data_IF_020247486293
#
_entry.id   IF_020247486293
#
_cell.length_a   1.000
_cell.length_b   1.000
_cell.length_c   1.000
_cell.angle_alpha   90.00
_cell.angle_beta   90.00
_cell.angle_gamma   90.00
#
_symmetry.space_group_name_H-M   'P 1'
#
loop_
_entity.id
_entity.type
_entity.pdbx_description
1 polymer ?
#
# COMPACT_ATOMS: atom_id res chain seq x y z
N UNK A 1 -42.15 36.87 -43.73
CA UNK A 1 -40.91 35.86 -44.39
C UNK A 1 -40.46 35.76 -43.15
N UNK A 2 -40.22 34.74 -42.27
CA UNK A 2 -39.90 33.60 -41.88
C UNK A 2 -37.78 33.85 -41.48
N UNK A 3 -37.55 33.59 -40.91
CA UNK A 3 -37.05 32.59 -40.15
C UNK A 3 -36.40 32.79 -38.87
N UNK A 4 -37.12 32.46 -37.36
CA UNK A 4 -36.18 31.40 -36.77
C UNK A 4 -34.68 31.69 -35.88
N UNK A 5 -35.01 32.19 -34.59
CA UNK A 5 -33.72 32.15 -33.53
C UNK A 5 -33.50 31.06 -33.06
N UNK A 6 -32.05 30.35 -33.32
CA UNK A 6 -31.64 29.68 -32.68
C UNK A 6 -31.52 29.83 -31.24
N UNK A 7 -32.27 28.67 -30.62
CA UNK A 7 -31.89 28.78 -29.30
C UNK A 7 -31.16 27.33 -28.67
N UNK A 8 -29.85 27.93 -28.47
CA UNK A 8 -28.91 27.04 -27.94
C UNK A 8 -29.30 26.32 -26.09
N UNK A 9 -29.37 24.58 -27.32
CA UNK A 9 -29.44 23.63 -25.73
C UNK A 9 -28.60 23.57 -24.96
N UNK A 10 -28.43 24.25 -23.55
CA UNK A 10 -27.28 23.92 -22.93
C UNK A 10 -27.71 22.42 -22.27
N UNK A 11 -26.99 21.48 -22.93
CA UNK A 11 -27.02 19.94 -22.58
C UNK A 11 -26.00 20.25 -20.69
N UNK A 12 -27.10 20.33 -19.93
CA UNK A 12 -26.47 19.38 -18.63
C UNK A 12 -25.52 18.27 -18.34
N UNK A 13 -24.40 18.44 -17.98
CA UNK A 13 -23.19 17.33 -17.60
C UNK A 13 -24.02 16.26 -16.74
N UNK A 14 -23.34 14.93 -17.40
CA UNK A 14 -24.03 13.19 -17.01
C UNK A 14 -23.66 13.76 -15.68
N UNK A 15 -24.51 13.16 -14.63
CA UNK A 15 -24.12 12.53 -12.67
C UNK A 15 -23.59 11.79 -12.99
N UNK A 16 -22.64 11.37 -13.01
CA UNK A 16 -21.73 10.12 -12.06
C UNK A 16 -22.47 9.46 -10.88
N UNK A 17 -23.41 9.31 -10.86
CA UNK A 17 -23.65 7.97 -9.82
C UNK A 17 -23.83 6.84 -10.03
N UNK A 18 -22.77 5.76 -9.53
CA UNK A 18 -22.63 4.30 -9.56
C UNK A 18 -22.91 4.33 -8.35
N UNK A 19 -24.23 3.88 -8.01
CA UNK A 19 -24.54 2.74 -7.01
C UNK A 19 -24.24 1.62 -7.17
N UNK A 20 -23.25 0.89 -6.69
CA UNK A 20 -22.80 -0.15 -6.46
C UNK A 20 -23.68 -1.36 -5.55
N UNK A 21 -24.71 -1.90 -5.88
CA UNK A 21 -25.30 -2.71 -5.49
C UNK A 21 -25.34 -4.22 -6.30
N UNK A 22 -23.93 -4.96 -5.37
CA UNK A 22 -23.47 -5.98 -5.75
C UNK A 22 -24.64 -7.30 -5.11
N UNK A 23 -25.26 -8.05 -6.16
CA UNK A 23 -25.88 -9.12 -5.68
C UNK A 23 -25.18 -10.03 -6.71
N UNK A 24 -24.27 -11.16 -6.27
CA UNK A 24 -24.16 -12.21 -6.91
C UNK A 24 -24.86 -13.24 -6.29
N UNK A 25 -25.62 -14.18 -6.70
CA UNK A 25 -26.43 -15.22 -6.74
C UNK A 25 -25.57 -15.94 -7.84
N UNK A 26 -24.91 -17.18 -6.80
CA UNK A 26 -24.31 -18.51 -7.84
C UNK A 26 -25.03 -19.69 -6.99
N UNK A 27 -26.06 -20.37 -7.49
CA UNK A 27 -26.50 -21.49 -6.93
C UNK A 27 -25.99 -22.53 -7.86
N UNK A 28 -24.62 -23.10 -7.45
CA UNK A 28 -23.71 -24.00 -7.96
C UNK A 28 -23.56 -25.38 -6.84
N UNK A 29 -24.55 -26.78 -6.80
CA UNK A 29 -24.44 -27.39 -6.17
C UNK A 29 -23.58 -28.39 -6.69
N UNK A 30 -22.34 -28.24 -5.62
CA UNK A 30 -21.15 -29.20 -5.55
C UNK A 30 -21.12 -30.27 -4.50
N UNK A 31 -21.57 -31.44 -4.98
CA UNK A 31 -21.85 -32.60 -3.85
C UNK A 31 -19.98 -32.70 -3.65
N UNK A 32 -19.31 -32.81 -2.65
CA UNK A 32 -17.81 -32.72 -2.42
C UNK A 32 -17.49 -33.02 -0.99
N UNK A 33 -17.10 -34.39 -0.72
CA UNK A 33 -17.37 -35.04 0.12
C UNK A 33 -17.16 -34.80 1.26
N UNK A 34 -17.55 -35.19 2.90
CA UNK A 34 -18.00 -34.99 3.96
C UNK A 34 -16.72 -35.21 4.50
N UNK A 35 -15.54 -33.75 4.72
CA UNK A 35 -14.51 -34.43 5.71
C UNK A 35 -14.61 -33.65 6.93
N UNK A 36 -14.84 -34.41 7.97
CA UNK A 36 -15.12 -34.23 9.46
C UNK A 36 -14.73 -32.87 9.64
N UNK A 37 -15.83 -31.77 9.98
CA UNK A 37 -15.33 -30.55 10.66
C UNK A 37 -14.88 -30.86 12.10
N UNK A 38 -13.56 -30.53 12.80
CA UNK A 38 -13.58 -29.59 13.54
C UNK A 38 -14.04 -28.20 13.28
N UNK A 39 -14.96 -27.45 14.64
CA UNK A 39 -14.95 -26.63 14.48
C UNK A 39 -13.65 -25.37 13.97
N UNK A 40 -13.22 -25.56 13.16
CA UNK A 40 -12.55 -24.79 12.54
C UNK A 40 -13.40 -23.22 12.65
N UNK A 41 -12.78 -22.18 13.38
CA UNK A 41 -13.75 -20.94 13.30
C UNK A 41 -13.47 -20.17 11.73
N UNK A 42 -14.43 -20.46 11.07
CA UNK A 42 -14.08 -20.12 9.45
C UNK A 42 -14.30 -18.43 9.27
N UNK A 43 -14.04 -17.65 10.70
CA UNK A 43 -13.59 -16.15 10.74
C UNK A 43 -12.26 -16.27 10.09
N UNK A 44 -12.67 -15.24 8.77
CA UNK A 44 -11.29 -15.16 8.47
C UNK A 44 -10.21 -14.20 9.31
N UNK A 45 -9.31 -14.84 9.21
CA UNK A 45 -8.28 -14.47 10.31
C UNK A 45 -8.68 -12.78 10.33
N UNK A 46 -8.14 -11.68 10.68
CA UNK A 46 -8.34 -10.59 11.06
C UNK A 46 -6.88 -9.80 10.24
N UNK A 47 -7.27 -9.81 9.34
CA UNK A 47 -5.56 -8.73 8.61
C UNK A 47 -6.15 -7.75 9.15
N UNK A 48 -4.97 -6.85 10.12
CA UNK A 48 -4.75 -5.41 10.15
C UNK A 48 -4.64 -4.74 8.79
N UNK A 49 -5.14 -4.03 9.00
CA UNK A 49 -5.12 -2.67 7.34
C UNK A 49 -3.60 -2.01 7.43
N UNK A 50 -3.20 -1.85 5.98
CA UNK A 50 -1.86 -1.38 5.55
C UNK A 50 -1.86 -0.23 6.16
N UNK A 51 -2.41 0.66 6.42
CA UNK A 51 -2.51 2.07 6.83
C UNK A 51 -2.50 2.50 8.12
N UNK A 52 -2.46 1.12 8.98
CA UNK A 52 -2.31 1.06 10.47
C UNK A 52 -0.86 0.49 10.38
N UNK A 53 -0.06 -0.16 9.49
CA UNK A 53 1.32 -0.74 9.89
C UNK A 53 2.17 0.69 9.17
N UNK A 54 3.27 0.60 9.78
CA UNK A 54 4.83 1.14 9.78
C UNK A 54 5.49 0.20 9.50
N UNK A 55 6.50 0.12 8.00
CA UNK A 55 7.30 0.17 7.75
C UNK A 55 8.53 0.74 7.73
N UNK A 56 9.78 -0.03 8.79
CA UNK A 56 11.21 0.98 8.94
C UNK A 56 12.44 0.43 8.12
N UNK A 57 12.84 1.34 7.84
CA UNK A 57 14.49 1.03 6.85
C UNK A 57 14.65 1.80 7.76
N UNK A 58 16.27 0.90 8.54
CA UNK A 58 17.22 1.20 9.15
C UNK A 58 18.19 1.33 8.06
N UNK A 59 19.27 2.60 9.21
CA UNK A 59 20.61 2.36 8.04
C UNK A 59 21.27 1.33 8.28
N UNK A 60 22.36 0.60 7.47
CA UNK A 60 23.17 -0.73 7.76
C UNK A 60 24.54 -0.34 8.33
N UNK A 61 24.77 -0.69 9.61
CA UNK A 61 25.77 -0.42 10.58
C UNK A 61 26.98 -1.42 10.45
N UNK A 62 26.82 -3.01 9.73
CA UNK A 62 27.89 -3.33 9.47
C UNK A 62 29.27 -3.06 8.53
N UNK A 63 30.30 -3.48 8.98
CA UNK A 63 31.42 -2.30 8.43
C UNK A 63 31.11 -3.40 6.42
N UNK A 64 31.51 -2.67 5.51
CA UNK A 64 31.14 -2.77 4.32
C UNK A 64 29.96 -3.03 3.67
N UNK A 65 29.00 -3.22 4.35
CA UNK A 65 27.62 -3.43 3.98
C UNK A 65 26.80 -2.34 3.03
N UNK A 66 26.99 -1.99 1.90
CA UNK A 66 26.67 -1.03 1.06
C UNK A 66 25.12 -0.62 0.76
N UNK A 67 24.86 -2.03 1.05
CA UNK A 67 23.14 -2.37 0.38
C UNK A 67 22.23 -1.74 1.13
N UNK A 68 20.89 -1.30 1.06
CA UNK A 68 19.75 -0.73 1.24
C UNK A 68 18.29 -1.89 1.34
N UNK A 69 17.99 -2.55 1.98
CA UNK A 69 17.05 -3.15 2.59
C UNK A 69 15.53 -2.99 1.32
N UNK A 70 15.22 -1.54 1.11
CA UNK A 70 14.37 -0.90 -0.05
C UNK A 70 14.94 -0.13 -0.67
N UNK A 71 14.94 0.33 -1.85
CA UNK A 71 15.30 1.44 -2.76
C UNK A 71 14.12 2.48 -2.60
N UNK A 72 14.47 3.38 -3.37
CA UNK A 72 13.18 4.09 -3.47
C UNK A 72 11.49 3.66 -4.69
N UNK A 73 12.55 2.79 -5.78
CA UNK A 73 11.05 2.43 -5.94
C UNK A 73 10.09 1.19 -5.36
N UNK A 74 10.94 0.60 -4.49
CA UNK A 74 10.31 -0.10 -3.58
C UNK A 74 9.46 0.26 -2.26
N UNK A 75 10.07 1.34 -2.12
CA UNK A 75 9.25 2.71 -1.08
C UNK A 75 7.91 2.71 -1.48
N UNK A 76 7.65 3.33 -2.80
CA UNK A 76 6.78 3.49 -4.00
C UNK A 76 6.14 2.73 -3.61
N UNK A 77 6.14 1.66 -4.12
CA UNK A 77 5.56 0.32 -3.84
C UNK A 77 4.85 0.22 -2.46
N UNK A 78 5.18 0.21 -1.82
CA UNK A 78 4.60 -0.19 -0.01
C UNK A 78 3.88 0.78 0.28
N UNK A 79 4.24 2.25 -0.38
CA UNK A 79 3.22 3.40 -0.31
C UNK A 79 1.74 3.32 -0.81
N UNK A 80 1.86 2.99 -1.41
CA UNK A 80 0.90 2.59 -2.93
C UNK A 80 -0.90 1.62 -2.34
N UNK A 81 -0.29 0.55 -2.03
CA UNK A 81 -1.34 -0.09 -1.28
C UNK A 81 -1.66 0.29 0.06
N UNK A 82 -0.84 1.44 0.94
CA UNK A 82 -0.97 2.11 1.84
C UNK A 82 -0.33 2.16 3.56
N UNK A 83 0.57 1.16 3.65
CA UNK A 83 1.61 1.73 4.23
C UNK A 83 2.10 2.93 4.44
N UNK A 84 2.34 3.25 5.66
CA UNK A 84 3.36 4.10 6.43
C UNK A 84 4.65 3.60 6.48
N UNK A 85 6.03 4.48 5.59
CA UNK A 85 6.88 4.15 5.14
C UNK A 85 7.92 4.81 6.20
N UNK A 86 8.71 4.14 7.14
CA UNK A 86 9.75 5.51 7.83
C UNK A 86 11.38 5.14 7.08
N UNK A 87 12.20 5.98 6.80
CA UNK A 87 13.70 5.54 6.80
C UNK A 87 14.52 6.41 7.45
N UNK A 88 15.63 5.45 7.82
CA UNK A 88 16.51 5.84 8.63
C UNK A 88 17.25 7.48 7.95
N UNK A 89 17.88 8.40 8.68
CA UNK A 89 18.26 9.31 7.71
C UNK A 89 19.70 8.36 7.31
N UNK A 90 19.85 8.98 6.65
CA UNK A 90 21.31 8.19 5.82
C UNK A 90 21.21 7.25 5.26
N UNK A 91 19.92 6.22 5.56
CA UNK A 91 20.70 4.61 5.13
C UNK A 91 20.60 4.27 3.87
N UNK A 92 20.27 4.80 3.03
CA UNK A 92 20.47 4.86 1.26
C UNK A 92 21.60 4.92 0.58
N UNK A 93 22.10 6.12 1.81
CA UNK A 93 23.63 6.90 1.09
C UNK A 93 24.67 5.99 0.46
N UNK A 94 25.18 5.01 1.30
CA UNK A 94 26.29 4.15 0.79
C UNK A 94 25.40 2.90 -0.95
N UNK A 95 24.57 2.91 -1.16
CA UNK A 95 23.58 2.43 -2.34
C UNK A 95 23.19 3.62 -3.33
N UNK A 96 23.86 4.54 -3.30
CA UNK A 96 23.69 6.11 -4.05
C UNK A 96 22.10 6.53 -3.82
N UNK A 97 21.57 6.41 -3.19
CA UNK A 97 20.05 6.68 -3.06
C UNK A 97 20.19 7.68 -1.67
N UNK A 98 19.94 8.97 -1.97
CA UNK A 98 19.78 10.52 -0.99
C UNK A 98 18.51 10.19 -0.55
N UNK A 99 18.54 11.01 0.78
CA UNK A 99 17.06 11.09 1.76
C UNK A 99 16.16 11.92 0.85
N UNK A 100 16.15 12.34 0.49
CA UNK A 100 15.25 13.52 -0.97
C UNK A 100 14.86 12.47 -1.88
N UNK A 101 15.19 11.13 -2.22
CA UNK A 101 14.78 10.32 -3.00
C UNK A 101 13.61 9.48 -3.01
N UNK A 102 13.86 9.08 -1.15
CA UNK A 102 13.15 8.17 -0.47
C UNK A 102 11.70 9.56 -0.28
N UNK A 103 12.06 11.03 0.27
CA UNK A 103 10.65 11.95 0.49
C UNK A 103 9.96 11.70 -0.65
N UNK A 104 10.70 11.57 -1.63
CA UNK A 104 9.95 11.90 -2.93
C UNK A 104 9.32 10.58 -3.33
N UNK A 105 9.43 9.64 -3.12
CA UNK A 105 8.72 8.16 -3.06
C UNK A 105 7.73 8.32 -2.09
N UNK A 106 7.72 9.23 -0.92
CA UNK A 106 6.06 8.93 -0.03
C UNK A 106 6.65 8.30 1.35
N UNK A 107 8.21 8.28 1.62
CA UNK A 107 8.50 8.15 3.15
C UNK A 107 8.98 9.31 3.81
N UNK A 108 8.73 9.05 5.42
CA UNK A 108 9.43 9.80 6.09
C UNK A 108 11.02 9.67 6.39
N UNK A 109 11.84 10.13 6.90
CA UNK A 109 13.18 10.55 7.09
C UNK A 109 12.87 10.98 8.45
N UNK A 110 13.49 9.69 9.53
CA UNK A 110 13.79 9.88 11.05
C UNK A 110 14.92 9.67 11.33
N UNK A 111 15.44 10.14 12.47
CA UNK A 111 16.63 9.29 13.13
C UNK A 111 16.45 8.37 13.83
N UNK A 112 15.62 7.78 14.23
CA UNK A 112 15.82 6.16 14.54
C UNK A 112 14.13 5.74 14.28
N UNK A 113 14.26 4.37 13.97
CA UNK A 113 12.84 3.55 13.23
C UNK A 113 12.38 3.01 13.99
N UNK A 114 13.13 2.18 15.60
CA UNK A 114 12.69 1.03 15.99
C UNK A 114 11.99 1.45 17.28
N UNK A 115 10.99 2.49 17.38
CA UNK A 115 9.93 2.74 18.24
C UNK A 115 8.89 3.08 17.27
N UNK A 116 9.27 3.50 16.29
CA UNK A 116 7.76 3.91 15.07
C UNK A 116 7.31 2.82 14.29
N UNK A 117 8.08 1.96 14.47
CA UNK A 117 8.04 0.54 13.01
C UNK A 117 7.26 -0.73 13.60
N UNK A 118 6.28 -1.03 13.19
CA UNK A 118 5.60 -2.27 13.40
C UNK A 118 6.65 -3.21 12.55
N UNK A 119 7.06 -3.33 11.01
CA UNK A 119 7.92 -4.45 10.35
C UNK A 119 9.25 -3.43 10.38
N UNK A 120 10.16 -4.02 10.43
CA UNK A 120 11.59 -3.34 10.07
C UNK A 120 12.23 -4.27 8.81
N UNK A 121 12.60 -3.98 7.32
CA UNK A 121 12.61 -4.37 6.95
C UNK A 121 14.75 -4.15 6.57
N UNK A 122 15.50 -5.15 6.75
CA UNK A 122 16.79 -5.40 6.88
C UNK A 122 17.74 -6.08 6.35
N UNK A 123 18.89 -5.84 6.11
CA UNK A 123 19.80 -6.79 4.96
C UNK A 123 20.59 -8.40 5.91
N UNK A 124 20.91 -7.40 6.57
CA UNK A 124 21.53 -8.15 7.64
C UNK A 124 21.01 -8.59 8.89
N UNK A 125 21.05 -9.95 9.76
CA UNK A 125 20.37 -9.67 11.12
C UNK A 125 21.51 -8.78 12.03
N UNK A 126 20.59 -8.26 12.91
CA UNK A 126 20.84 -7.63 13.93
C UNK A 126 21.63 -8.05 14.51
N UNK A 127 22.82 -7.60 15.54
CA UNK A 127 23.94 -7.49 16.19
C UNK A 127 23.28 -7.93 17.75
#
# INVERSE_FOLDING_TARGET
>A
MTSRLLRAVTLSPPTWQRSYRVVRHITSSSVYGQKSSTPVDDTPPLGVAYNSLTVGIPKETYALEKRVAATPESVARLVAPGFSVVVEEGAGRNSFFSNADYEAAGAKIVPNIWTESDIVLKVRRTN
#
